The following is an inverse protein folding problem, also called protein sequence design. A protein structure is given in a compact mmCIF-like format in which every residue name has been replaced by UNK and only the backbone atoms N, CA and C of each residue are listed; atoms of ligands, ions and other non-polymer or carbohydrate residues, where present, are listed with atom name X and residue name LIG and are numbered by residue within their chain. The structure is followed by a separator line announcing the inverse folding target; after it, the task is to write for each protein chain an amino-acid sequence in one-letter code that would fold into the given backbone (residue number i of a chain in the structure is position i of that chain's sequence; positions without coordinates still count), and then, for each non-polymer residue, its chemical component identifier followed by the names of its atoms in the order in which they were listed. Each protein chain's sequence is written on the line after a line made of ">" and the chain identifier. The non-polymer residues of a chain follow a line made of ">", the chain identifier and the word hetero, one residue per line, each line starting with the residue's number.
data_IF_985338394642
#
_entry.id   IF_985338394642
#
_cell.length_a   1.000
_cell.length_b   1.000
_cell.length_c   1.000
_cell.angle_alpha   90.00
_cell.angle_beta   90.00
_cell.angle_gamma   90.00
#
_symmetry.space_group_name_H-M   'P 1'
#
loop_
_entity.id
_entity.type
_entity.pdbx_description
1 polymer ?
#
# COMPACT_ATOMS: atom_id res chain seq x y z
N UNK A 1 -9.89 6.03 -4.24
CA UNK A 1 -9.39 6.62 -3.33
C UNK A 1 -8.52 7.54 -3.47
N UNK A 2 -8.11 9.01 -3.10
CA UNK A 2 -7.78 10.56 -3.24
C UNK A 2 -5.95 10.10 -2.96
N UNK A 3 -5.47 9.19 -3.84
CA UNK A 3 -3.85 9.38 -3.99
C UNK A 3 -3.50 10.41 -3.30
N UNK A 4 -3.57 11.55 -4.26
CA UNK A 4 -3.07 12.80 -3.81
C UNK A 4 -2.49 12.44 -2.02
N UNK A 5 -3.49 12.72 -1.71
CA UNK A 5 -3.90 12.80 0.38
C UNK A 5 -2.86 11.46 0.62
N UNK A 6 -2.84 10.52 -0.33
CA UNK A 6 -2.03 9.48 0.83
C UNK A 6 -0.74 9.92 0.20
N UNK A 7 -0.52 10.53 -0.70
CA UNK A 7 0.89 10.70 -1.28
C UNK A 7 1.49 11.76 -0.30
N UNK A 8 0.41 13.01 0.07
CA UNK A 8 0.91 13.83 1.37
C UNK A 8 1.24 13.06 2.83
N UNK A 9 0.40 12.03 3.14
CA UNK A 9 0.54 11.66 4.12
C UNK A 9 2.17 10.62 4.24
N UNK A 10 2.36 9.84 3.51
CA UNK A 10 4.24 9.29 3.19
C UNK A 10 4.72 9.97 3.44
N UNK A 11 4.83 11.10 2.41
CA UNK A 11 5.92 12.70 2.49
C UNK A 11 5.58 12.94 4.31
N UNK A 12 4.72 13.11 4.68
CA UNK A 12 5.10 13.79 6.46
C UNK A 12 5.55 12.18 6.75
N UNK A 13 5.30 11.36 6.82
CA UNK A 13 6.00 10.34 7.72
C UNK A 13 7.25 9.81 7.20
N UNK A 14 7.82 10.19 6.21
CA UNK A 14 9.08 9.84 5.50
C UNK A 14 9.70 11.04 6.16
N UNK A 15 9.92 11.80 6.00
CA UNK A 15 10.13 13.47 6.59
C UNK A 15 10.60 13.53 8.02
N UNK A 16 9.30 13.02 8.70
CA UNK A 16 9.60 13.00 10.40
C UNK A 16 10.49 11.78 10.64
N UNK A 17 10.62 10.30 9.72
CA UNK A 17 11.60 9.39 10.01
C UNK A 17 12.94 9.44 10.00
N UNK A 18 13.38 10.77 8.50
CA UNK A 18 14.59 11.26 8.39
C UNK A 18 14.75 11.71 9.00
N UNK A 19 14.16 12.72 9.61
CA UNK A 19 14.27 13.62 10.66
C UNK A 19 14.60 13.11 11.87
N UNK A 20 14.22 12.37 12.38
CA UNK A 20 14.98 11.69 13.71
C UNK A 20 15.82 10.63 13.79
N UNK A 21 16.15 10.51 12.04
CA UNK A 21 17.98 9.57 11.78
C UNK A 21 18.46 10.26 11.64
N UNK A 22 18.31 11.54 11.25
CA UNK A 22 19.45 12.80 10.86
C UNK A 22 19.97 12.29 9.53
N UNK A 23 19.08 12.08 8.27
CA UNK A 23 18.95 11.98 7.28
C UNK A 23 18.25 12.75 6.42
N UNK A 24 19.10 13.07 5.39
CA UNK A 24 18.99 14.57 4.85
C UNK A 24 18.67 14.10 2.86
N UNK A 25 18.68 13.05 2.90
CA UNK A 25 18.32 12.73 1.37
C UNK A 25 17.60 11.09 1.39
N UNK A 26 16.33 11.05 0.45
CA UNK A 26 15.58 9.89 0.85
C UNK A 26 15.88 9.33 -0.72
N UNK A 27 16.63 8.27 -1.01
CA UNK A 27 16.66 7.81 -2.68
C UNK A 27 15.56 6.90 -2.73
N UNK A 28 14.76 6.40 -1.63
CA UNK A 28 13.20 5.50 -2.65
C UNK A 28 12.35 5.00 -1.26
N UNK A 29 11.52 5.25 -1.78
CA UNK A 29 10.63 4.73 -0.86
C UNK A 29 9.89 3.48 -1.19
N UNK A 30 9.21 2.64 -0.53
CA UNK A 30 8.76 1.12 -0.55
C UNK A 30 7.43 1.08 0.11
N UNK A 31 6.20 0.76 -0.86
CA UNK A 31 5.57 1.25 -0.04
C UNK A 31 4.46 -0.09 0.11
N UNK A 32 3.99 -1.15 0.37
CA UNK A 32 3.06 -2.38 0.40
C UNK A 32 1.64 -1.65 0.05
N UNK A 33 0.97 -1.77 -0.95
CA UNK A 33 -0.21 -1.68 -1.25
C UNK A 33 -1.30 -2.61 -1.23
N UNK A 34 -1.85 -3.18 -0.79
CA UNK A 34 -3.47 -4.64 -1.14
C UNK A 34 -3.31 -4.16 -2.21
N UNK A 35 -4.05 -5.41 -2.92
CA UNK A 35 -4.92 -5.77 -4.13
C UNK A 35 -6.20 -4.94 -4.17
N UNK A 36 -7.05 -4.99 -2.74
CA UNK A 36 -8.21 -4.82 -2.30
C UNK A 36 -8.17 -3.13 -1.60
N UNK A 37 -7.23 -2.62 -1.84
CA UNK A 37 -6.94 -1.33 -0.91
C UNK A 37 -7.69 -0.27 -1.55
N UNK A 38 -8.29 -0.25 -2.81
CA UNK A 38 -8.75 0.84 -4.03
C UNK A 38 -7.79 1.62 -4.45
N UNK A 39 -6.40 1.94 -4.02
CA UNK A 39 -5.46 2.71 -4.79
C UNK A 39 -4.87 2.38 -6.21
N UNK A 40 -4.91 3.29 -6.77
CA UNK A 40 -4.70 2.76 -8.37
C UNK A 40 -2.92 3.27 -8.35
N UNK A 41 -2.13 1.96 -8.44
CA UNK A 41 -0.62 2.55 -8.41
C UNK A 41 -0.28 3.32 -9.20
N UNK A 42 -0.33 3.49 -10.53
CA UNK A 42 -0.37 4.46 -11.45
C UNK A 42 -0.59 5.92 -10.71
N UNK A 43 -1.60 6.14 -10.26
CA UNK A 43 -1.94 7.46 -9.59
C UNK A 43 -1.27 7.42 -8.62
N UNK A 44 -0.68 6.72 -7.84
CA UNK A 44 -0.11 7.21 -6.83
C UNK A 44 1.39 7.31 -6.92
N UNK A 45 2.24 6.78 -7.91
CA UNK A 45 3.21 7.04 -8.77
C UNK A 45 3.31 8.33 -9.25
N UNK A 46 2.33 8.66 -10.12
CA UNK A 46 2.20 10.08 -10.56
C UNK A 46 2.37 11.53 -9.64
N UNK A 47 1.19 11.21 -8.96
CA UNK A 47 1.06 11.94 -7.28
C UNK A 47 2.63 11.95 -6.54
N UNK A 48 2.95 11.04 -6.65
CA UNK A 48 4.37 11.19 -5.73
C UNK A 48 5.50 11.95 -6.40
N UNK A 49 5.19 11.68 -7.75
CA UNK A 49 6.45 12.20 -9.00
C UNK A 49 6.30 14.08 -8.77
N UNK A 50 5.14 14.23 -8.83
CA UNK A 50 4.64 15.89 -8.64
C UNK A 50 4.89 16.38 -6.93
N UNK A 51 4.48 15.56 -6.30
CA UNK A 51 4.88 16.49 -4.95
C UNK A 51 5.78 15.72 -4.57
N UNK A 52 6.76 14.77 -4.68
CA UNK A 52 8.08 14.97 -3.75
C UNK A 52 9.16 15.46 -4.61
N UNK A 53 8.80 16.01 -5.68
CA UNK A 53 9.91 17.27 -6.12
C UNK A 53 10.08 18.69 -5.45
N UNK A 54 8.48 19.14 -4.93
CA UNK A 54 8.68 20.48 -4.31
C UNK A 54 9.12 20.07 -2.78
N UNK A 55 9.84 18.87 -1.91
CA UNK A 55 10.75 18.45 -1.23
C UNK A 55 12.04 18.40 -1.34
N UNK A 56 12.99 19.16 -1.04
CA UNK A 56 14.51 18.89 -1.39
C UNK A 56 15.01 17.76 -0.91
N UNK A 57 14.20 17.36 0.39
CA UNK A 57 14.85 16.14 0.83
C UNK A 57 14.54 14.68 -0.38
N UNK A 58 13.57 14.91 -0.76
CA UNK A 58 13.07 14.06 -1.53
C UNK A 58 12.98 13.66 -3.17
N UNK A 59 13.73 15.34 -3.53
CA UNK A 59 13.87 15.08 -5.05
C UNK A 59 14.83 13.95 -5.92
N UNK A 60 13.88 13.58 -6.54
CA UNK A 60 14.77 12.54 -7.74
C UNK A 60 14.52 11.17 -6.76
N UNK A 61 13.56 10.84 -5.25
CA UNK A 61 12.90 9.80 -4.54
C UNK A 61 11.92 8.83 -5.56
N UNK A 62 12.48 7.76 -5.81
CA UNK A 62 11.49 6.72 -6.39
C UNK A 62 10.41 6.28 -5.59
N UNK A 63 9.60 5.96 -5.67
CA UNK A 63 8.30 5.41 -5.10
C UNK A 63 7.78 3.75 -5.48
N UNK A 64 8.50 3.12 -4.82
CA UNK A 64 8.25 1.41 -5.29
C UNK A 64 7.35 0.74 -4.66
N UNK A 65 5.93 0.34 -5.79
CA UNK A 65 5.00 0.02 -4.72
C UNK A 65 4.54 -2.05 -4.96
N UNK A 66 4.61 -2.28 -3.47
CA UNK A 66 4.52 -3.64 -4.11
C UNK A 66 3.22 -4.29 -3.84
N UNK A 67 2.63 -4.66 -5.04
CA UNK A 67 1.26 -4.67 -4.89
C UNK A 67 1.00 -6.47 -4.02
N UNK A 68 0.21 -6.72 -2.67
CA UNK A 68 0.20 -7.51 -2.40
C UNK A 68 -1.05 -8.36 -2.40
N UNK A 69 -1.21 -9.75 -2.63
CA UNK A 69 -2.46 -10.51 -2.96
C UNK A 69 -3.37 -10.67 -1.92
N UNK A 70 -4.82 -10.02 -2.34
CA UNK A 70 -5.91 -10.09 -1.31
C UNK A 70 -6.24 -11.76 -1.03
N UNK A 71 -6.52 -12.04 -0.02
CA UNK A 71 -7.17 -13.80 1.11
C UNK A 71 -7.96 -13.62 1.79
N UNK A 72 -9.10 -13.97 1.41
CA UNK A 72 -10.62 -14.12 2.58
C UNK A 72 -10.25 -15.34 3.01
N UNK A 73 -10.85 -15.13 4.74
CA UNK A 73 -11.04 -16.66 5.46
C UNK A 73 -12.56 -16.95 5.19
N UNK A 74 -13.00 -18.40 5.15
CA UNK A 74 -13.95 -18.52 5.25
C UNK A 74 -14.66 -19.66 6.76
N UNK A 75 -15.51 -18.88 7.61
CA UNK A 75 -15.73 -19.09 8.92
C UNK A 75 -15.98 -20.28 8.99
N UNK A 76 -17.14 -20.71 7.95
CA UNK A 76 -17.84 -22.48 7.92
C UNK A 76 -16.41 -23.24 7.78
N UNK A 77 -15.91 -23.36 6.91
CA UNK A 77 -14.94 -24.66 6.42
C UNK A 77 -13.28 -24.21 6.58
N UNK A 78 -13.27 -23.30 7.95
CA UNK A 78 -12.02 -22.53 7.57
C UNK A 78 -10.84 -22.80 6.21
N UNK A 79 -11.46 -22.37 5.32
CA UNK A 79 -10.27 -22.36 4.46
C UNK A 79 -10.24 -20.79 4.10
N UNK A 80 -8.70 -20.34 3.23
CA UNK A 80 -8.62 -19.32 2.95
C UNK A 80 -8.78 -19.44 1.40
N UNK A 81 -8.76 -18.16 0.76
CA UNK A 81 -9.07 -18.56 -0.74
C UNK A 81 -8.66 -17.05 -1.09
N UNK A 82 -8.21 -16.99 -2.80
CA UNK A 82 -8.29 -15.42 -3.44
C UNK A 82 -9.56 -14.36 -3.12
N UNK A 83 -9.41 -13.55 -2.63
CA UNK A 83 -10.30 -12.54 -2.61
C UNK A 83 -11.26 -12.06 -4.05
N UNK A 84 -9.61 -11.64 -4.78
CA UNK A 84 -10.59 -11.17 -6.24
C UNK A 84 -11.24 -12.20 -6.87
N UNK A 85 -10.68 -13.09 -6.97
CA UNK A 85 -11.23 -14.32 -7.91
C UNK A 85 -12.61 -14.51 -7.63
N UNK A 86 -12.95 -14.77 -5.99
CA UNK A 86 -14.33 -15.70 -5.55
C UNK A 86 -15.11 -14.47 -4.72
N UNK A 87 -14.22 -13.57 -4.31
CA UNK A 87 -15.17 -12.18 -3.77
C UNK A 87 -15.89 -12.67 -2.15
N UNK A 88 -17.00 -12.74 -2.03
CA UNK A 88 -17.35 -13.23 -0.73
C UNK A 88 -18.15 -14.88 -0.30
N UNK A 89 -17.86 -15.31 -2.26
CA UNK A 89 -18.16 -16.58 -1.52
C UNK A 89 -17.04 -17.58 -1.27
N UNK A 90 -17.32 -18.79 -0.44
CA UNK A 90 -15.97 -19.37 -0.64
C UNK A 90 -16.43 -20.91 -1.76
N UNK A 91 -15.05 -21.09 -2.14
CA UNK A 91 -15.19 -21.53 -3.47
C UNK A 91 -14.78 -23.40 -3.12
N UNK A 92 -14.73 -23.40 -1.78
CA UNK A 92 -14.50 -24.71 -0.83
C UNK A 92 -16.18 -25.26 -0.43
N UNK A 93 -16.72 -24.39 -0.18
CA UNK A 93 -18.17 -24.75 0.36
C UNK A 93 -19.21 -23.96 0.05
N UNK A 94 -18.93 -22.88 -0.60
CA UNK A 94 -19.97 -21.96 -1.01
C UNK A 94 -20.68 -21.18 -0.09
N UNK A 95 -20.08 -21.35 1.11
CA UNK A 95 -20.95 -20.05 2.14
C UNK A 95 -19.97 -18.04 2.48
N UNK A 96 -21.41 -17.72 2.66
CA UNK A 96 -21.45 -16.10 2.56
C UNK A 96 -20.32 -15.76 3.59
N UNK A 97 -20.18 -16.80 4.42
CA UNK A 97 -19.63 -16.35 5.95
C UNK A 97 -17.95 -16.15 6.18
N UNK A 98 -17.55 -14.97 5.26
CA UNK A 98 -16.32 -14.84 4.75
C UNK A 98 -15.59 -13.73 5.09
N UNK A 99 -14.38 -13.38 5.46
CA UNK A 99 -14.19 -11.99 5.45
C UNK A 99 -12.28 -11.96 5.36
N UNK A 100 -12.27 -10.65 4.93
CA UNK A 100 -10.86 -10.04 4.47
C UNK A 100 -9.78 -10.66 5.54
N UNK A 101 -8.79 -11.05 5.02
CA UNK A 101 -8.00 -11.62 6.05
C UNK A 101 -6.93 -10.41 5.72
N UNK A 102 -6.31 -10.27 4.69
CA UNK A 102 -5.52 -9.19 4.43
C UNK A 102 -5.61 -9.06 2.63
N UNK A 103 -4.76 -7.62 2.16
CA UNK A 103 -5.17 -7.18 0.64
C UNK A 103 -5.78 -5.67 0.45
N UNK A 104 -5.69 -5.05 2.24
CA UNK A 104 -6.04 -3.75 2.02
C UNK A 104 -5.43 -2.84 2.88
N UNK A 105 -3.98 -3.22 2.63
CA UNK A 105 -2.95 -2.82 3.64
C UNK A 105 -2.87 -1.29 2.74
N UNK A 106 -1.77 0.12 3.60
CA UNK A 106 -1.53 1.10 2.93
C UNK A 106 -0.53 1.39 3.56
N UNK A 107 1.07 0.56 3.31
CA UNK A 107 2.04 0.69 4.52
C UNK A 107 3.50 1.15 3.68
N UNK A 108 3.86 1.61 4.73
CA UNK A 108 5.59 2.60 4.31
C UNK A 108 6.02 1.01 4.71
N UNK A 109 6.90 0.13 3.84
CA UNK A 109 7.91 -1.00 4.18
C UNK A 109 9.19 -0.55 4.26
N UNK A 110 9.51 0.29 3.59
CA UNK A 110 10.95 0.49 3.93
C UNK A 110 11.49 2.04 3.26
N UNK A 111 12.54 2.68 3.89
CA UNK A 111 12.87 4.14 3.20
C UNK A 111 14.68 3.69 3.22
N UNK A 112 14.69 3.87 1.55
CA UNK A 112 16.21 3.84 1.39
C UNK A 112 16.76 5.16 1.32
N UNK A 113 18.22 5.38 1.49
CA UNK A 113 18.74 6.58 1.36
C UNK A 113 20.31 6.06 1.03
#
# INVERSE_FOLDING_TARGET
>A
MHELGIVFYIIRDVKKVAEENRVNHVSAVVMDIGEVSTVVPEYLTDCWRWAADKEEMLKGCELKVNTLPAVSFCEDCRSEYPTVQYGKTCPCCKSGNTYLLKGNEIEIKEIEV
#
